data_IF_456995060670
#
_entry.id   IF_456995060670
#
_cell.length_a   1.000
_cell.length_b   1.000
_cell.length_c   1.000
_cell.angle_alpha   90.00
_cell.angle_beta   90.00
_cell.angle_gamma   90.00
#
_symmetry.space_group_name_H-M   'P 1'
#
loop_
_entity.id
_entity.type
_entity.pdbx_description
1 polymer ?
#
# COMPACT_ATOMS: atom_id res chain seq x y z
N UNK A 1 -0.55 12.64 -21.54
CA UNK A 1 0.91 13.42 -22.43
C UNK A 1 1.73 12.43 -23.11
N UNK A 2 1.91 13.11 -24.59
CA UNK A 2 1.79 11.93 -25.55
C UNK A 2 3.70 11.87 -25.02
N UNK A 3 4.14 10.31 -24.82
CA UNK A 3 5.47 10.17 -24.42
C UNK A 3 6.47 9.70 -25.83
N UNK A 4 6.90 10.58 -26.17
CA UNK A 4 7.54 10.18 -27.71
C UNK A 4 8.98 9.44 -26.61
N UNK A 5 8.98 8.26 -27.20
CA UNK A 5 10.56 7.77 -26.54
C UNK A 5 11.51 8.55 -27.16
N UNK A 6 11.21 8.69 -28.90
CA UNK A 6 12.43 9.53 -29.35
C UNK A 6 12.17 10.87 -29.55
N UNK A 7 13.33 11.99 -29.27
CA UNK A 7 13.13 13.62 -28.76
C UNK A 7 14.29 13.74 -29.98
N UNK A 8 14.01 15.16 -30.98
CA UNK A 8 15.07 15.70 -31.04
C UNK A 8 15.98 16.32 -30.34
N UNK A 9 16.71 17.15 -31.07
CA UNK A 9 18.22 17.72 -29.97
C UNK A 9 17.34 19.00 -29.88
N UNK A 10 16.21 19.23 -30.63
CA UNK A 10 15.68 20.64 -30.03
C UNK A 10 14.98 20.01 -29.10
N UNK A 11 13.66 19.28 -29.24
CA UNK A 11 13.06 18.46 -28.47
C UNK A 11 13.48 17.94 -26.60
N UNK A 12 15.00 17.51 -26.88
CA UNK A 12 15.53 17.32 -26.14
C UNK A 12 16.00 18.50 -25.09
N UNK A 13 16.68 19.36 -25.79
CA UNK A 13 17.11 20.77 -25.36
C UNK A 13 15.36 21.56 -24.44
N UNK A 14 14.70 22.05 -24.72
CA UNK A 14 13.79 22.13 -23.88
C UNK A 14 13.21 21.49 -23.19
N UNK A 15 13.30 20.34 -23.42
CA UNK A 15 12.67 19.31 -22.37
C UNK A 15 13.48 19.13 -20.98
N UNK A 16 14.77 19.69 -20.84
CA UNK A 16 15.84 18.85 -19.84
C UNK A 16 16.42 20.57 -19.39
N UNK A 17 15.89 22.18 -20.31
CA UNK A 17 16.65 23.40 -19.93
C UNK A 17 17.91 23.27 -20.38
N UNK A 18 18.58 22.54 -21.02
CA UNK A 18 19.57 22.90 -22.09
C UNK A 18 20.32 23.33 -22.76
N UNK A 19 21.39 23.81 -23.49
CA UNK A 19 21.31 24.88 -24.70
C UNK A 19 21.67 23.48 -25.84
N UNK A 20 21.35 23.26 -27.19
CA UNK A 20 21.44 22.77 -28.34
C UNK A 20 23.34 22.46 -28.53
N UNK A 21 23.83 23.85 -28.06
CA UNK A 21 24.83 23.57 -28.07
C UNK A 21 25.74 22.11 -27.41
N UNK A 22 25.02 22.47 -25.93
CA UNK A 22 25.52 21.46 -24.64
C UNK A 22 25.27 19.96 -25.58
N UNK A 23 24.37 19.79 -25.88
CA UNK A 23 23.53 18.44 -26.51
C UNK A 23 24.19 18.11 -27.42
N UNK A 24 24.91 18.84 -28.38
CA UNK A 24 25.91 18.49 -29.49
C UNK A 24 26.84 18.16 -28.96
N UNK A 25 27.57 18.57 -28.12
CA UNK A 25 28.87 18.52 -27.79
C UNK A 25 28.68 17.19 -26.65
N UNK A 26 27.91 17.27 -26.30
CA UNK A 26 27.66 15.63 -25.11
C UNK A 26 27.10 14.65 -25.83
N UNK A 27 27.30 14.48 -27.36
CA UNK A 27 27.04 13.73 -28.24
C UNK A 27 28.13 13.05 -29.06
N UNK A 28 29.16 14.71 -29.02
CA UNK A 28 30.34 14.84 -29.82
C UNK A 28 31.57 13.76 -29.03
N UNK A 29 31.28 13.93 -27.80
CA UNK A 29 32.18 13.17 -26.28
C UNK A 29 31.54 12.05 -26.49
N UNK A 30 30.62 11.56 -26.93
CA UNK A 30 30.04 9.58 -26.55
C UNK A 30 28.89 9.59 -25.41
N UNK A 31 29.06 10.91 -24.48
CA UNK A 31 28.58 10.95 -23.15
C UNK A 31 26.97 10.40 -23.59
N UNK A 32 26.01 11.34 -24.75
CA UNK A 32 24.71 10.87 -24.98
C UNK A 32 24.97 10.19 -26.44
N UNK A 33 24.16 9.19 -26.59
CA UNK A 33 24.30 8.63 -27.99
C UNK A 33 22.92 9.04 -28.89
N UNK A 34 22.91 8.86 -29.81
CA UNK A 34 22.16 9.00 -31.39
C UNK A 34 21.67 8.30 -32.33
N UNK A 35 20.68 8.07 -32.48
CA UNK A 35 20.46 6.60 -33.74
C UNK A 35 20.56 7.21 -34.99
N UNK A 36 20.72 6.38 -35.94
CA UNK A 36 20.75 6.82 -37.41
C UNK A 36 19.60 7.77 -37.92
N UNK A 37 18.48 7.89 -37.09
CA UNK A 37 17.36 8.54 -37.49
C UNK A 37 18.58 10.58 -37.15
N UNK A 38 19.05 10.50 -36.31
CA UNK A 38 19.78 12.16 -35.41
C UNK A 38 18.61 12.56 -34.23
N UNK A 39 17.93 11.03 -34.02
CA UNK A 39 17.10 11.61 -32.71
C UNK A 39 17.83 10.84 -31.66
N UNK A 40 17.29 11.07 -30.23
CA UNK A 40 18.33 10.83 -29.18
C UNK A 40 16.43 10.13 -28.34
N UNK A 41 16.98 8.45 -28.30
CA UNK A 41 16.42 7.75 -27.33
C UNK A 41 16.40 8.89 -25.31
N UNK A 42 14.30 8.46 -24.99
CA UNK A 42 14.16 8.95 -23.93
C UNK A 42 15.12 8.41 -22.76
N UNK A 43 15.54 6.79 -22.93
CA UNK A 43 16.70 6.41 -22.29
C UNK A 43 17.84 7.12 -22.07
N UNK A 44 18.41 7.33 -22.95
CA UNK A 44 19.36 8.15 -22.91
C UNK A 44 20.00 9.70 -22.00
N UNK A 45 18.63 10.10 -22.40
CA UNK A 45 18.57 11.87 -21.95
C UNK A 45 18.19 11.65 -20.30
N UNK A 46 17.08 10.48 -19.96
CA UNK A 46 17.07 9.83 -18.84
C UNK A 46 18.67 9.48 -17.92
N UNK A 47 19.57 8.76 -18.15
CA UNK A 47 20.75 8.09 -18.42
C UNK A 47 21.49 9.35 -17.70
N UNK A 48 22.01 10.58 -19.20
CA UNK A 48 22.93 11.37 -18.70
C UNK A 48 22.24 12.86 -18.27
N UNK A 49 20.60 12.91 -18.26
CA UNK A 49 20.11 14.35 -17.71
C UNK A 49 19.42 14.28 -16.49
N UNK A 50 19.07 12.95 -16.42
CA UNK A 50 17.78 12.67 -15.02
C UNK A 50 16.67 13.07 -15.76
N UNK A 51 15.78 13.24 -14.46
CA UNK A 51 14.42 13.52 -14.86
C UNK A 51 14.36 14.91 -15.91
N UNK A 52 13.42 14.69 -16.84
CA UNK A 52 12.65 16.01 -17.66
C UNK A 52 12.22 17.17 -16.57
N UNK A 53 12.23 18.23 -16.93
CA UNK A 53 11.82 19.19 -16.27
C UNK A 53 10.23 19.61 -16.43
N UNK A 54 9.57 18.90 -15.28
CA UNK A 54 8.20 19.65 -15.17
C UNK A 54 7.62 20.63 -14.60
N UNK A 55 7.48 21.83 -15.81
CA UNK A 55 6.80 22.74 -15.08
C UNK A 55 6.42 23.39 -14.00
N UNK A 56 6.23 22.55 -12.95
CA UNK A 56 5.85 22.76 -11.82
C UNK A 56 6.31 22.15 -10.61
N UNK A 57 7.52 22.60 -9.99
CA UNK A 57 8.08 22.18 -9.08
C UNK A 57 9.04 21.11 -9.56
N UNK A 58 10.41 21.36 -10.21
CA UNK A 58 11.46 20.93 -10.07
C UNK A 58 12.36 21.32 -9.16
N UNK A 59 11.90 21.21 -8.13
CA UNK A 59 12.90 21.26 -6.82
C UNK A 59 13.89 19.71 -7.05
N UNK A 60 15.00 20.11 -7.22
CA UNK A 60 16.06 19.33 -7.55
C UNK A 60 15.82 18.17 -6.31
N UNK A 61 15.47 16.99 -6.84
CA UNK A 61 16.01 15.55 -6.11
C UNK A 61 17.35 15.70 -6.55
N UNK A 62 17.98 16.37 -5.85
CA UNK A 62 19.39 16.17 -5.51
C UNK A 62 19.55 14.79 -4.42
N UNK A 63 20.00 14.25 -5.19
CA UNK A 63 20.37 13.20 -4.49
C UNK A 63 21.06 13.09 -3.07
N UNK A 64 20.40 13.24 -2.28
CA UNK A 64 20.34 13.69 -0.55
C UNK A 64 20.77 15.19 -0.69
N UNK A 65 19.97 16.28 -0.19
CA UNK A 65 20.04 17.04 0.38
C UNK A 65 19.85 16.66 1.98
N UNK A 66 20.42 16.52 3.41
CA UNK A 66 20.22 16.84 4.64
C UNK A 66 19.05 17.94 4.71
N UNK A 67 17.94 17.74 4.95
CA UNK A 67 16.55 18.88 4.91
C UNK A 67 16.98 19.34 6.07
N UNK A 68 17.90 20.97 6.12
CA UNK A 68 17.53 21.96 6.51
C UNK A 68 16.73 23.15 6.12
N UNK A 69 15.71 23.08 6.11
CA UNK A 69 14.11 23.77 5.83
C UNK A 69 13.25 24.18 7.10
N UNK A 70 14.12 25.17 7.64
CA UNK A 70 13.90 26.12 8.41
C UNK A 70 12.82 27.19 7.35
N UNK A 71 11.56 26.49 7.36
CA UNK A 71 10.75 27.95 6.05
C UNK A 71 10.03 27.84 7.51
N UNK A 72 9.39 28.77 8.42
CA UNK A 72 8.26 29.23 9.26
C UNK A 72 7.23 29.12 9.58
N UNK A 73 6.58 28.61 7.76
CA UNK A 73 5.28 28.53 7.66
C UNK A 73 4.87 26.37 7.68
N UNK A 74 5.81 26.04 7.85
CA UNK A 74 5.69 25.05 7.67
C UNK A 74 5.78 24.33 8.83
N UNK A 75 5.65 24.92 10.18
CA UNK A 75 6.21 24.08 11.44
C UNK A 75 4.67 24.09 12.41
N UNK A 76 3.86 24.95 12.67
CA UNK A 76 2.77 24.98 13.54
C UNK A 76 1.77 23.91 13.42
N UNK A 77 1.50 23.27 12.36
CA UNK A 77 0.58 22.33 12.35
C UNK A 77 1.25 21.13 12.07
N UNK A 78 2.19 20.87 11.83
CA UNK A 78 3.32 20.03 11.97
C UNK A 78 3.56 19.59 13.08
N UNK A 79 3.66 20.63 14.05
CA UNK A 79 3.86 20.55 15.35
C UNK A 79 2.81 20.15 16.06
N UNK A 80 2.06 20.49 15.84
CA UNK A 80 0.53 20.13 16.40
C UNK A 80 0.24 18.47 16.19
N UNK A 81 0.33 18.54 14.98
CA UNK A 81 0.14 17.00 14.49
C UNK A 81 0.69 16.09 15.29
N UNK A 82 2.32 16.19 15.46
CA UNK A 82 3.58 15.46 16.57
C UNK A 82 3.02 15.59 17.53
N UNK A 83 2.53 16.71 18.17
CA UNK A 83 2.16 16.49 19.66
C UNK A 83 0.95 15.49 19.89
N UNK A 84 0.08 15.57 19.18
CA UNK A 84 -1.09 14.69 19.01
C UNK A 84 -1.09 13.23 19.12
N UNK A 85 -0.13 13.27 18.14
CA UNK A 85 0.29 11.47 18.02
C UNK A 85 1.19 11.33 19.15
N UNK A 86 2.15 12.18 19.50
CA UNK A 86 2.78 11.51 20.91
C UNK A 86 1.87 11.67 22.30
N UNK A 87 0.51 12.22 22.59
CA UNK A 87 -0.03 12.31 23.26
C UNK A 87 -0.67 10.95 23.43
N UNK A 88 -1.58 10.60 21.89
CA UNK A 88 -1.89 9.30 21.27
C UNK A 88 -0.78 8.35 22.08
N UNK A 89 0.03 7.79 21.64
CA UNK A 89 1.32 6.92 21.75
C UNK A 89 1.45 6.92 23.47
N UNK A 90 1.15 8.24 24.11
CA UNK A 90 1.45 8.14 25.42
C UNK A 90 0.21 7.18 26.20
N UNK A 91 -0.93 7.89 25.62
CA UNK A 91 -1.86 7.14 26.06
C UNK A 91 -1.96 5.65 26.07
N UNK A 92 -1.53 5.57 25.27
CA UNK A 92 -1.44 4.12 24.41
C UNK A 92 -0.81 2.98 25.29
N UNK A 93 0.51 3.86 26.04
CA UNK A 93 1.49 2.93 26.53
C UNK A 93 0.95 2.58 28.00
N UNK A 94 0.32 4.03 28.64
CA UNK A 94 0.01 3.94 30.38
C UNK A 94 -1.29 2.93 30.23
N UNK A 95 -2.18 2.63 29.01
CA UNK A 95 -3.02 1.61 28.70
C UNK A 95 -2.84 0.01 28.65
N UNK A 96 -1.22 -0.05 28.58
CA UNK A 96 -0.66 -1.58 27.91
C UNK A 96 -0.05 -1.53 29.59
N UNK A 97 0.83 -0.60 30.37
CA UNK A 97 1.80 -0.51 31.24
C UNK A 97 0.32 -1.51 32.36
N UNK A 98 -0.81 -0.50 32.35
CA UNK A 98 -2.16 -0.75 33.49
C UNK A 98 -2.42 -2.05 32.91
N UNK A 99 -3.03 -2.60 31.88
CA UNK A 99 -2.72 -3.69 31.43
C UNK A 99 -1.94 -5.28 32.17
N UNK A 100 -0.49 -4.54 31.92
CA UNK A 100 0.58 -5.55 32.40
C UNK A 100 0.51 -5.67 34.26
N UNK A 101 0.22 -4.38 34.28
CA UNK A 101 0.46 -4.28 36.08
C UNK A 101 -1.07 -5.20 36.88
N UNK A 102 -2.10 -5.13 36.15
CA UNK A 102 -3.07 -5.94 36.35
C UNK A 102 -2.95 -7.70 35.99
N UNK A 103 -2.09 -7.82 35.29
CA UNK A 103 -2.10 -9.34 34.93
C UNK A 103 -0.88 -9.80 36.29
N UNK A 104 0.43 -8.88 36.29
CA UNK A 104 1.46 -9.37 37.23
C UNK A 104 0.67 -9.43 38.99
N UNK A 105 -0.33 -8.40 39.18
CA UNK A 105 -0.87 -8.68 40.04
C UNK A 105 -1.92 -10.19 40.49
N UNK A 106 -2.63 -10.55 39.22
CA UNK A 106 -2.87 -11.54 39.10
C UNK A 106 -1.97 -12.83 39.46
N UNK A 107 -0.93 -12.63 38.68
CA UNK A 107 0.04 -13.65 38.85
C UNK A 107 0.40 -13.69 40.39
N UNK A 108 0.74 -12.40 40.89
CA UNK A 108 1.35 -12.54 42.45
C UNK A 108 0.67 -12.78 43.58
N UNK A 109 -0.61 -12.73 42.80
CA UNK A 109 -2.34 -13.27 44.11
C UNK A 109 -2.22 -14.90 44.14
N UNK A 110 -1.73 -15.93 42.44
CA UNK A 110 -1.82 -16.67 42.58
C UNK A 110 -0.69 -17.60 43.15
N UNK A 111 0.50 -16.77 42.88
CA UNK A 111 2.15 -17.08 44.14
C UNK A 111 1.51 -17.46 45.15
N UNK A 112 0.98 -16.14 45.51
CA UNK A 112 0.56 -16.42 47.29
C UNK A 112 -0.44 -17.22 47.40
N UNK A 113 -0.91 -17.45 46.77
CA UNK A 113 -2.10 -18.66 47.20
C UNK A 113 -1.39 -20.51 47.02
N UNK A 114 -0.40 -20.29 46.12
CA UNK A 114 0.68 -21.55 45.82
C UNK A 114 1.40 -21.72 47.50
N UNK A 115 1.86 -20.61 47.78
CA UNK A 115 2.91 -20.30 48.94
C UNK A 115 2.27 -20.80 50.30
N UNK A 116 1.02 -20.44 49.75
CA UNK A 116 -0.16 -20.58 51.43
C UNK A 116 -0.68 -22.05 51.43
N UNK A 117 -0.72 -22.43 50.34
CA UNK A 117 -1.03 -23.99 50.35
C UNK A 117 -0.73 -25.03 51.26
N UNK A 118 -0.80 -25.90 52.29
CA UNK A 118 -0.33 -27.01 52.74
C UNK A 118 -0.13 -27.68 52.08
N UNK A 119 0.80 -28.25 51.66
CA UNK A 119 1.28 -29.65 51.30
C UNK A 119 0.47 -30.95 51.68
N UNK A 120 -0.43 -30.79 50.28
CA UNK A 120 -1.53 -32.32 51.26
C UNK A 120 -0.17 -33.37 50.85
N UNK A 121 0.51 -33.97 52.14
CA UNK A 121 1.02 -35.46 52.16
C UNK A 121 0.44 -36.83 51.28
N UNK A 122 0.90 -36.70 50.06
CA UNK A 122 -0.11 -38.24 49.57
C UNK A 122 0.29 -39.35 50.74
N UNK A 123 -1.09 -39.95 51.09
CA UNK A 123 -1.24 -41.02 51.61
C UNK A 123 -2.49 -41.99 51.38
N UNK A 124 -1.73 -43.35 49.85
CA UNK A 124 -2.92 -43.75 49.30
C UNK A 124 -3.60 -44.91 50.68
N UNK A 125 -4.43 -45.05 51.11
CA UNK A 125 -5.54 -45.81 51.28
C UNK A 125 -7.07 -45.46 51.78
N UNK A 126 -7.75 -45.49 51.36
CA UNK A 126 -9.28 -46.51 51.40
C UNK A 126 -9.85 -46.61 50.72
N UNK A 127 -10.11 -47.88 49.82
CA UNK A 127 -11.70 -48.68 49.60
C UNK A 127 -12.59 -47.88 48.76
N UNK A 128 -12.80 -47.91 47.89
CA UNK A 128 -14.05 -48.63 47.16
C UNK A 128 -15.40 -48.20 47.85
N UNK A 129 -16.27 -47.38 47.50
CA UNK A 129 -17.58 -47.63 47.81
C UNK A 129 -18.31 -46.68 45.92
N UNK A 130 -18.50 -47.40 45.51
CA UNK A 130 -19.15 -47.60 44.43
C UNK A 130 -20.91 -47.32 44.48
N UNK A 131 -21.54 -46.03 45.59
CA UNK A 131 -22.68 -46.14 45.12
C UNK A 131 -23.01 -44.64 44.70
N UNK A 132 -23.81 -44.97 43.14
CA UNK A 132 -24.32 -43.97 42.48
C UNK A 132 -25.16 -42.71 43.20
N UNK A 133 -24.77 -41.53 42.44
CA UNK A 133 -25.50 -40.49 42.10
C UNK A 133 -25.02 -39.45 41.26
N UNK A 134 -25.15 -39.75 40.04
CA UNK A 134 -24.81 -38.81 38.98
C UNK A 134 -25.97 -37.89 38.26
N UNK A 135 -26.01 -37.03 37.88
CA UNK A 135 -27.03 -35.30 38.14
C UNK A 135 -28.33 -35.81 36.98
N UNK A 136 -29.48 -35.60 37.10
CA UNK A 136 -29.97 -35.24 35.78
C UNK A 136 -29.59 -33.34 35.41
N UNK A 137 -28.47 -33.86 34.17
CA UNK A 137 -28.59 -32.47 33.25
C UNK A 137 -29.59 -33.21 32.10
N UNK A 138 -30.56 -32.27 31.85
CA UNK A 138 -31.53 -32.32 31.16
C UNK A 138 -30.64 -32.06 29.89
N UNK A 139 -30.41 -32.76 28.77
CA UNK A 139 -30.31 -32.52 26.91
C UNK A 139 -31.05 -32.38 27.15
N UNK A 140 -32.10 -31.51 26.12
CA UNK A 140 -32.53 -31.34 24.74
C UNK A 140 -32.28 -31.30 23.31
N UNK A 141 -31.81 -32.41 23.06
CA UNK A 141 -31.22 -32.81 21.52
C UNK A 141 -31.98 -32.62 20.38
N UNK A 142 -31.06 -31.74 19.88
CA UNK A 142 -31.08 -32.40 18.00
C UNK A 142 -30.85 -31.29 16.98
N UNK A 143 -29.45 -31.22 16.68
CA UNK A 143 -29.53 -31.94 15.06
C UNK A 143 -28.05 -32.00 14.92
N UNK A 144 -27.25 -32.77 14.56
CA UNK A 144 -25.59 -32.67 13.56
C UNK A 144 -26.35 -33.88 13.37
N UNK A 145 -25.60 -34.96 12.12
CA UNK A 145 -24.88 -34.53 11.74
C UNK A 145 -24.26 -33.80 10.12
N UNK A 146 -23.33 -34.86 9.23
CA UNK A 146 -21.83 -35.29 9.54
C UNK A 146 -20.87 -34.49 8.58
N UNK A 147 -19.50 -34.32 9.19
CA UNK A 147 -18.36 -34.15 8.37
C UNK A 147 -18.01 -35.49 7.65
N UNK A 148 -17.97 -35.95 6.42
CA UNK A 148 -17.01 -36.88 6.10
C UNK A 148 -16.22 -36.23 4.87
N UNK A 149 -14.82 -36.91 4.61
CA UNK A 149 -13.56 -36.72 4.26
C UNK A 149 -13.79 -37.00 3.07
N UNK A 150 -12.33 -36.90 2.10
CA UNK A 150 -11.70 -37.65 1.08
C UNK A 150 -12.40 -37.43 -0.51
N UNK A 151 -11.16 -36.91 -1.09
CA UNK A 151 -10.38 -36.58 -2.51
C UNK A 151 -11.32 -36.62 -4.31
N UNK A 152 -10.72 -35.47 -5.06
CA UNK A 152 -10.56 -34.99 -5.60
C UNK A 152 -11.43 -36.24 -7.56
N UNK A 153 -12.02 -35.29 -8.08
CA UNK A 153 -11.79 -35.68 -9.84
C UNK A 153 -12.36 -34.60 -10.79
N UNK A 154 -11.98 -34.32 -12.02
CA UNK A 154 -12.14 -33.30 -12.55
C UNK A 154 -13.51 -33.03 -13.12
N UNK A 155 -13.35 -31.97 -13.64
CA UNK A 155 -13.98 -31.42 -14.78
C UNK A 155 -15.26 -31.58 -15.30
N UNK A 156 -16.02 -30.93 -15.48
CA UNK A 156 -16.79 -29.97 -16.14
C UNK A 156 -17.75 -28.98 -16.42
N UNK A 157 -17.39 -28.06 -17.39
CA UNK A 157 -18.37 -27.15 -17.41
C UNK A 157 -19.97 -26.99 -17.35
N UNK A 158 -20.47 -26.17 -17.20
CA UNK A 158 -21.34 -25.33 -18.16
C UNK A 158 -22.14 -24.33 -17.20
N UNK A 159 -22.03 -23.12 -18.25
CA UNK A 159 -23.09 -21.75 -18.09
C UNK A 159 -23.53 -20.89 -17.48
N UNK A 160 -23.03 -19.60 -17.09
CA UNK A 160 -23.23 -18.59 -17.05
C UNK A 160 -25.00 -17.90 -16.87
N UNK A 161 -24.63 -17.35 -16.13
CA UNK A 161 -25.47 -16.04 -16.29
C UNK A 161 -24.88 -14.29 -15.71
N UNK A 162 -24.39 -13.95 -16.78
CA UNK A 162 -23.09 -12.52 -16.16
C UNK A 162 -24.55 -11.16 -16.10
N UNK A 163 -24.50 -10.45 -15.24
CA UNK A 163 -25.47 -9.40 -15.41
C UNK A 163 -24.96 -8.51 -16.54
N UNK A 164 -26.10 -7.99 -17.50
CA UNK A 164 -25.90 -7.03 -18.90
C UNK A 164 -24.99 -5.67 -18.45
N UNK A 165 -24.25 -5.88 -19.15
CA UNK A 165 -23.51 -4.43 -19.90
C UNK A 165 -24.20 -3.70 -20.12
N UNK A 166 -24.18 -2.45 -19.75
CA UNK A 166 -25.25 -1.37 -20.84
C UNK A 166 -23.96 -1.50 -22.63
N UNK A 167 -25.08 -1.57 -23.82
CA UNK A 167 -24.26 -1.30 -25.10
C UNK A 167 -24.52 0.05 -25.29
N UNK A 168 -23.24 0.87 -24.84
CA UNK A 168 -22.75 2.64 -25.89
C UNK A 168 -23.32 2.17 -26.93
N UNK A 169 -24.04 2.65 -27.53
CA UNK A 169 -24.30 2.91 -29.34
C UNK A 169 -23.36 4.32 -29.25
N UNK A 170 -22.48 3.89 -29.92
CA UNK A 170 -21.77 5.35 -30.75
C UNK A 170 -21.76 5.77 -31.77
N UNK A 171 -22.76 7.41 -31.37
CA UNK A 171 -23.19 8.10 -32.28
C UNK A 171 -22.06 9.02 -33.36
N UNK A 172 -21.23 7.96 -34.10
CA UNK A 172 -20.51 9.18 -34.99
C UNK A 172 -20.45 9.91 -35.06
N UNK A 173 -19.69 11.15 -34.64
CA UNK A 173 -20.15 12.71 -34.68
C UNK A 173 -19.81 12.69 -36.67
N UNK A 174 -20.73 13.76 -37.53
CA UNK A 174 -19.93 14.21 -38.81
C UNK A 174 -18.71 14.94 -38.42
N UNK A 175 -17.93 14.52 -39.30
CA UNK A 175 -16.57 14.46 -39.53
C UNK A 175 -16.83 15.96 -40.44
N UNK A 176 -16.35 17.15 -39.48
CA UNK A 176 -16.16 18.52 -40.72
C UNK A 176 -14.50 18.44 -41.36
N UNK A 177 -14.88 18.35 -42.68
CA UNK A 177 -13.85 18.29 -43.66
C UNK A 177 -13.06 19.33 -43.63
N UNK A 178 -11.57 19.17 -44.13
CA UNK A 178 -10.39 19.82 -44.12
C UNK A 178 -10.84 21.54 -44.26
N UNK A 179 -11.51 21.60 -45.59
CA UNK A 179 -11.76 22.88 -46.17
C UNK A 179 -13.20 23.64 -45.40
N UNK A 180 -14.01 22.78 -44.40
CA UNK A 180 -14.86 23.77 -43.86
C UNK A 180 -14.71 24.52 -42.40
N UNK A 181 -13.27 23.91 -41.96
CA UNK A 181 -12.66 24.79 -40.94
C UNK A 181 -12.41 26.22 -40.86
N UNK A 182 -11.99 26.83 -42.57
CA UNK A 182 -11.43 27.68 -42.88
C UNK A 182 -12.23 29.20 -43.53
N UNK A 183 -13.92 28.70 -43.29
CA UNK A 183 -14.68 29.57 -44.23
C UNK A 183 -16.12 30.00 -43.62
N UNK A 184 -16.64 29.27 -42.37
CA UNK A 184 -17.47 30.05 -41.52
C UNK A 184 -16.88 30.27 -39.96
N UNK A 185 -17.03 31.57 -39.48
CA UNK A 185 -17.10 32.19 -38.50
C UNK A 185 -17.65 31.46 -37.45
N UNK A 186 -17.08 31.02 -36.04
CA UNK A 186 -17.78 30.97 -35.06
C UNK A 186 -18.67 31.88 -34.45
N UNK A 187 -20.10 31.73 -34.59
CA UNK A 187 -21.20 32.91 -33.62
C UNK A 187 -20.55 32.35 -32.23
#
# INVERSE_FOLDING_TARGET
MKTSTKYSVSDAATLYKKSRATIYKDIKNGILSRDQDGSIDFSELLRVYGEPFNGKHSKRIDTSPIQNTNTPEYSDNTVLELKNQIEFLKKQLEKAEDREAKANNRIDTLLTLIEMKPSKVNNESDRLNIEKESPPISNDITTDPPLEEIKSIANSSTETKRIPVPEQIELELPTRGFLSRFFLPNG
#
